data_IF_267973987860
#
_entry.id   IF_267973987860
#
_cell.length_a   1.000
_cell.length_b   1.000
_cell.length_c   1.000
_cell.angle_alpha   90.00
_cell.angle_beta   90.00
_cell.angle_gamma   90.00
#
_symmetry.space_group_name_H-M   'P 1'
#
loop_
_entity.id
_entity.type
_entity.pdbx_description
1 polymer ?
#
# COMPACT_ATOMS: atom_id res chain seq x y z
N UNK A 1 -13.80 18.12 24.37
CA UNK A 1 -12.62 18.63 24.09
C UNK A 1 -12.46 18.36 22.88
N UNK A 2 -11.97 18.22 21.52
CA UNK A 2 -11.39 18.49 20.82
C UNK A 2 -10.97 16.56 21.11
N UNK A 3 -11.39 15.58 20.06
CA UNK A 3 -11.11 14.46 20.67
C UNK A 3 -9.60 14.20 19.85
N UNK A 4 -8.48 13.85 20.60
CA UNK A 4 -7.45 14.18 20.24
C UNK A 4 -7.00 12.99 19.02
N UNK A 5 -6.35 13.35 18.29
CA UNK A 5 -6.17 11.87 16.93
C UNK A 5 -4.37 11.77 17.39
N UNK A 6 -4.05 12.45 18.29
CA UNK A 6 -2.35 12.58 18.73
C UNK A 6 -2.34 11.55 20.22
N UNK A 7 -1.56 10.44 20.41
CA UNK A 7 -1.33 9.36 21.47
C UNK A 7 -0.20 9.01 21.55
N UNK A 8 1.25 9.63 22.33
CA UNK A 8 2.63 8.95 22.28
C UNK A 8 2.71 7.46 23.14
N UNK A 9 1.69 6.56 22.63
CA UNK A 9 1.62 5.22 22.92
C UNK A 9 2.25 4.28 21.72
N UNK A 10 3.15 3.30 22.02
CA UNK A 10 2.84 2.04 21.08
C UNK A 10 2.56 1.16 21.21
N UNK A 11 1.69 0.47 19.77
CA UNK A 11 1.05 -0.34 20.04
C UNK A 11 1.25 -1.70 19.24
N UNK A 12 0.91 -2.76 19.44
CA UNK A 12 1.14 -3.88 19.47
C UNK A 12 0.24 -5.08 18.84
N UNK A 13 0.28 -5.46 18.25
CA UNK A 13 -1.06 -6.97 18.23
C UNK A 13 -0.53 -7.83 19.58
N UNK A 14 -1.16 -8.63 20.36
CA UNK A 14 -0.91 -9.50 21.34
C UNK A 14 -0.84 -10.77 20.13
N UNK A 15 0.25 -11.70 21.30
CA UNK A 15 1.05 -12.90 20.20
C UNK A 15 0.62 -14.12 20.86
N UNK A 16 0.85 -15.13 20.65
CA UNK A 16 1.02 -16.23 21.49
C UNK A 16 -1.01 -16.76 21.48
N UNK A 17 -0.73 -17.91 21.98
CA UNK A 17 -2.53 -18.82 21.95
C UNK A 17 -3.67 -18.10 23.08
N UNK A 18 -2.82 -17.63 23.67
CA UNK A 18 -3.60 -16.62 24.95
C UNK A 18 -4.20 -15.25 24.45
N UNK A 19 -6.33 -15.72 24.35
CA UNK A 19 -7.04 -14.60 24.46
C UNK A 19 -7.23 -13.41 25.61
N UNK A 20 -7.35 -12.44 24.31
CA UNK A 20 -7.78 -11.29 25.76
C UNK A 20 -9.35 -11.00 24.71
N UNK A 21 -9.97 -11.32 24.13
CA UNK A 21 -11.41 -11.26 23.66
C UNK A 21 -12.18 -13.07 23.70
N UNK A 22 -13.55 -13.03 23.76
CA UNK A 22 -13.82 -14.23 24.00
C UNK A 22 -14.12 -15.13 22.93
N UNK A 23 -13.44 -14.83 22.35
CA UNK A 23 -13.29 -15.90 20.82
C UNK A 23 -12.20 -15.42 19.87
N UNK A 24 -11.76 -16.69 19.11
CA UNK A 24 -10.91 -16.18 18.14
C UNK A 24 -11.18 -15.49 16.79
N UNK A 25 -13.14 -15.54 16.69
CA UNK A 25 -13.54 -14.35 15.61
C UNK A 25 -13.11 -13.21 16.19
N UNK A 26 -13.26 -12.81 17.61
CA UNK A 26 -13.50 -11.26 17.87
C UNK A 26 -11.90 -11.06 18.22
N UNK A 27 -10.98 -11.35 18.65
CA UNK A 27 -9.29 -11.70 18.41
C UNK A 27 -9.00 -11.28 17.62
N UNK A 28 -9.11 -12.14 16.53
CA UNK A 28 -8.50 -11.71 15.10
C UNK A 28 -8.71 -10.29 14.75
N UNK A 29 -9.81 -9.47 14.68
CA UNK A 29 -10.09 -8.44 14.62
C UNK A 29 -9.22 -7.58 15.22
N UNK A 30 -9.36 -7.84 16.36
CA UNK A 30 -8.94 -6.97 17.72
C UNK A 30 -7.04 -6.93 17.55
N UNK A 31 -6.57 -8.14 17.28
CA UNK A 31 -4.93 -8.38 16.72
C UNK A 31 -4.77 -7.33 15.68
N UNK A 32 -5.58 -7.78 14.54
CA UNK A 32 -5.57 -7.33 13.10
C UNK A 32 -5.20 -5.40 13.58
N UNK A 33 -6.47 -4.93 14.23
CA UNK A 33 -6.56 -3.62 14.56
C UNK A 33 -5.25 -3.08 15.04
N UNK A 34 -4.46 -3.52 15.81
CA UNK A 34 -3.37 -3.56 16.69
C UNK A 34 -2.50 -3.67 16.19
N UNK A 35 -2.37 -4.84 14.67
CA UNK A 35 -1.14 -4.60 13.99
C UNK A 35 -1.14 -3.55 12.70
N UNK A 36 -2.14 -3.05 12.57
CA UNK A 36 -2.46 -1.76 11.77
C UNK A 36 -1.53 -0.12 12.36
N UNK A 37 -1.43 -0.67 13.61
CA UNK A 37 -0.69 0.25 14.39
C UNK A 37 0.69 -0.02 14.77
N UNK A 38 1.27 -0.96 14.55
CA UNK A 38 2.16 -1.42 14.71
C UNK A 38 3.48 -0.30 14.61
N UNK A 39 4.66 0.02 15.11
CA UNK A 39 5.46 0.72 14.19
C UNK A 39 6.24 0.35 13.39
N UNK A 40 6.31 -1.02 13.30
CA UNK A 40 6.85 -1.48 12.12
C UNK A 40 6.09 -1.70 10.95
N UNK A 41 5.22 -1.52 11.33
CA UNK A 41 3.81 -1.62 10.31
C UNK A 41 3.49 -0.13 9.27
N UNK A 42 3.19 0.78 10.61
CA UNK A 42 2.34 1.87 10.29
C UNK A 42 3.38 3.15 9.94
N UNK A 43 2.49 3.71 8.83
CA UNK A 43 3.49 5.21 8.68
C UNK A 43 3.80 6.37 9.68
N UNK A 44 2.75 6.62 10.69
CA UNK A 44 2.11 7.69 11.52
C UNK A 44 1.57 7.11 12.55
N UNK A 45 1.76 5.67 13.75
CA UNK A 45 0.63 5.14 13.70
C UNK A 45 0.47 6.10 15.32
N UNK A 46 0.84 7.02 16.14
CA UNK A 46 0.42 8.16 16.92
C UNK A 46 -0.55 8.66 17.05
N UNK A 47 -0.57 8.89 15.25
CA UNK A 47 -1.94 9.87 14.83
C UNK A 47 -2.17 8.69 14.40
N UNK A 48 -2.65 7.68 14.27
CA UNK A 48 -3.64 6.15 13.98
C UNK A 48 -3.77 6.28 12.38
N UNK A 49 -2.22 6.61 11.75
CA UNK A 49 -2.46 6.84 10.19
C UNK A 49 -1.60 5.34 9.95
N UNK A 50 -2.16 4.80 9.29
CA UNK A 50 -1.45 3.58 8.81
C UNK A 50 -0.87 3.63 7.62
N UNK A 51 -1.20 4.62 6.16
CA UNK A 51 -0.35 5.19 4.94
C UNK A 51 -1.58 5.53 4.53
N UNK A 52 -0.49 5.67 2.70
CA UNK A 52 -1.50 7.00 1.69
C UNK A 52 -2.18 7.74 2.22
N UNK A 53 -1.13 8.83 2.58
CA UNK A 53 -1.84 9.89 3.14
C UNK A 53 -2.16 10.02 4.85
N UNK A 54 -3.72 10.54 4.83
CA UNK A 54 -3.98 10.39 6.45
C UNK A 54 -4.86 8.97 6.36
N UNK A 55 -4.89 7.93 5.85
CA UNK A 55 -5.48 6.75 5.92
C UNK A 55 -5.64 5.82 7.18
N UNK A 56 -6.77 6.21 7.87
CA UNK A 56 -6.55 5.70 9.63
C UNK A 56 -7.00 4.20 9.90
N UNK A 57 -6.48 4.02 10.89
CA UNK A 57 -7.09 2.38 11.62
C UNK A 57 -8.50 2.83 12.61
N UNK A 58 -9.24 3.56 13.01
CA UNK A 58 -9.97 4.45 13.69
C UNK A 58 -10.07 6.27 13.67
N UNK A 59 -11.24 6.32 14.64
CA UNK A 59 -11.57 8.04 13.99
C UNK A 59 -10.10 8.54 14.66
N UNK A 60 -10.16 8.70 15.97
CA UNK A 60 -9.19 9.03 16.87
C UNK A 60 -9.37 8.06 18.08
N UNK A 61 -8.59 8.53 19.04
CA UNK A 61 -7.92 7.31 20.03
C UNK A 61 -9.68 7.28 20.76
N UNK A 62 -9.90 7.93 21.01
CA UNK A 62 -11.36 7.38 21.83
C UNK A 62 -12.05 6.47 21.44
N UNK A 63 -12.71 7.16 20.10
CA UNK A 63 -12.67 5.34 19.09
C UNK A 63 -11.94 4.33 19.15
N UNK A 64 -10.30 4.17 19.12
CA UNK A 64 -10.01 2.85 19.17
C UNK A 64 -10.32 2.45 20.74
N UNK A 65 -10.02 3.18 21.83
CA UNK A 65 -10.20 2.63 23.14
C UNK A 65 -11.47 2.24 23.05
N UNK A 66 -12.75 2.38 22.61
CA UNK A 66 -14.24 2.18 22.48
C UNK A 66 -14.63 0.91 21.62
N UNK A 67 -13.65 0.66 20.16
CA UNK A 67 -13.46 -0.53 19.55
C UNK A 67 -12.49 -1.80 19.99
N UNK A 68 -11.32 -1.15 21.15
CA UNK A 68 -10.89 -2.07 21.84
C UNK A 68 -12.11 -3.15 22.74
N UNK A 69 -12.15 -2.00 23.47
CA UNK A 69 -13.40 -2.36 24.60
C UNK A 69 -14.61 -2.95 23.71
N UNK A 70 -14.98 -2.64 23.04
CA UNK A 70 -16.05 -3.47 21.94
C UNK A 70 -15.66 -4.49 21.74
N UNK A 71 -14.53 -5.62 21.19
CA UNK A 71 -14.20 -6.17 20.43
C UNK A 71 -14.15 -7.27 21.49
N UNK A 72 -13.75 -7.05 22.61
CA UNK A 72 -12.95 -7.46 24.16
C UNK A 72 -13.99 -8.19 24.07
N UNK A 73 -15.47 -7.47 24.46
CA UNK A 73 -16.88 -8.09 25.54
C UNK A 73 -17.93 -8.62 24.27
N UNK A 74 -17.36 -8.65 22.89
CA UNK A 74 -18.31 -9.30 21.96
C UNK A 74 -18.34 -10.42 22.05
N UNK A 75 -19.40 -11.02 21.78
CA UNK A 75 -20.15 -12.24 21.66
C UNK A 75 -20.23 -12.96 20.50
N UNK A 76 -20.49 -14.15 20.55
CA UNK A 76 -19.65 -15.23 19.05
C UNK A 76 -21.86 -15.01 18.31
N UNK A 77 -22.65 -14.32 18.63
CA UNK A 77 -23.91 -14.17 18.20
C UNK A 77 -24.38 -12.73 17.87
N UNK A 78 -22.91 -11.57 18.29
CA UNK A 78 -23.31 -10.38 17.77
C UNK A 78 -22.32 -9.37 16.70
N UNK A 79 -22.63 -8.49 16.03
CA UNK A 79 -22.19 -7.86 15.42
C UNK A 79 -21.66 -6.46 15.70
N UNK A 80 -20.58 -5.72 15.62
CA UNK A 80 -20.09 -4.77 15.83
C UNK A 80 -20.54 -3.69 14.61
N UNK A 81 -21.04 -2.48 14.71
CA UNK A 81 -20.71 -1.61 13.12
C UNK A 81 -19.66 -0.08 13.77
N UNK A 82 -19.07 -0.59 12.80
CA UNK A 82 -18.06 0.45 12.54
C UNK A 82 -18.34 1.68 11.68
N UNK A 83 -18.36 3.01 11.83
CA UNK A 83 -18.72 3.93 11.27
C UNK A 83 -17.62 4.88 10.41
N UNK A 84 -17.12 5.12 9.93
CA UNK A 84 -15.88 6.08 9.97
C UNK A 84 -14.77 5.52 10.79
N UNK A 85 -14.43 4.58 11.65
CA UNK A 85 -13.62 4.40 12.32
C UNK A 85 -13.85 4.60 13.41
N UNK A 86 -15.43 4.81 13.63
CA UNK A 86 -16.43 4.89 15.11
C UNK A 86 -17.38 3.55 15.26
N UNK A 87 -16.65 2.70 16.51
CA UNK A 87 -18.19 1.81 16.93
C UNK A 87 -19.24 2.46 17.27
N UNK A 88 -20.48 2.27 16.57
CA UNK A 88 -21.88 2.92 16.65
C UNK A 88 -22.87 2.28 17.44
N UNK A 89 -22.64 0.86 17.48
CA UNK A 89 -23.40 0.28 17.71
C UNK A 89 -23.62 -1.70 17.85
N UNK A 90 -23.61 -2.32 18.70
CA UNK A 90 -23.71 -4.01 18.63
C UNK A 90 -24.94 -4.49 18.11
N UNK A 91 -25.33 -5.29 17.48
CA UNK A 91 -26.56 -5.85 17.44
C UNK A 91 -26.23 -7.17 17.38
N UNK A 92 -27.54 -8.04 17.93
CA UNK A 92 -27.60 -9.57 17.93
C UNK A 92 -27.84 -9.67 16.19
N UNK A 93 -26.67 -10.93 16.43
CA UNK A 93 -26.94 -11.36 14.52
C UNK A 93 -27.15 -13.06 14.82
N UNK A 94 -26.16 -14.13 14.39
CA UNK A 94 -25.95 -15.48 14.52
C UNK A 94 -24.34 -15.14 14.14
N UNK A 95 -23.88 -16.94 15.14
CA UNK A 95 -22.71 -17.08 14.86
C UNK A 95 -21.63 -17.46 13.40
N UNK A 96 -22.61 -17.41 12.29
CA UNK A 96 -22.21 -17.44 10.93
C UNK A 96 -22.06 -15.92 10.19
N UNK A 97 -22.50 -15.46 10.65
CA UNK A 97 -22.25 -13.59 10.88
C UNK A 97 -20.99 -13.08 10.55
N UNK A 98 -20.55 -11.88 10.00
CA UNK A 98 -19.23 -10.96 10.54
C UNK A 98 -19.62 -11.11 12.08
N UNK A 99 -18.62 -10.71 12.48
CA UNK A 99 -18.22 -10.47 13.63
C UNK A 99 -18.46 -8.29 13.94
N UNK A 100 -18.08 -7.97 12.61
CA UNK A 100 -17.68 -6.39 12.60
C UNK A 100 -17.72 -6.11 11.28
N UNK A 101 -18.83 -5.37 10.63
CA UNK A 101 -19.70 -4.40 9.76
C UNK A 101 -18.82 -2.79 9.61
N UNK A 102 -18.38 -2.69 8.70
CA UNK A 102 -16.72 -1.50 8.75
C UNK A 102 -17.90 -0.42 7.36
N UNK A 103 -18.24 0.79 7.07
CA UNK A 103 -18.36 1.16 6.44
C UNK A 103 -17.60 2.59 6.94
N UNK A 104 -16.24 2.97 5.90
CA UNK A 104 -15.60 4.03 6.11
C UNK A 104 -16.04 5.17 5.12
N UNK A 105 -15.90 5.85 5.52
CA UNK A 105 -15.44 7.47 4.21
C UNK A 105 -16.76 7.51 2.90
N UNK A 106 -17.73 6.80 2.59
CA UNK A 106 -18.86 6.91 2.04
C UNK A 106 -19.55 8.15 2.11
N UNK A 107 -19.41 9.08 0.79
CA UNK A 107 -20.47 10.36 1.14
C UNK A 107 -21.07 10.34 -0.35
N UNK A 108 -22.25 10.93 0.35
CA UNK A 108 -23.00 10.93 -1.24
C UNK A 108 -22.51 11.66 -2.35
N UNK A 109 -22.60 11.38 -3.87
CA UNK A 109 -21.79 11.03 -4.86
C UNK A 109 -21.13 12.73 -5.67
N UNK A 110 -22.78 14.03 -4.98
CA UNK A 110 -22.24 15.29 -5.26
C UNK A 110 -21.48 15.75 -4.21
N UNK A 111 -21.43 14.99 -3.06
CA UNK A 111 -20.36 15.70 -1.64
C UNK A 111 -19.19 14.73 -1.39
N UNK A 112 -19.23 13.55 -2.54
CA UNK A 112 -17.83 12.71 -2.73
C UNK A 112 -16.54 13.77 -3.26
N UNK A 113 -15.74 15.01 -2.26
CA UNK A 113 -14.81 15.70 -2.50
C UNK A 113 -14.01 15.93 -1.50
N UNK A 114 -13.26 16.01 -1.22
CA UNK A 114 -11.78 16.58 -0.32
C UNK A 114 -11.88 17.36 0.56
N UNK A 115 -12.57 18.92 -0.38
CA UNK A 115 -13.04 19.92 0.51
C UNK A 115 -14.71 19.75 1.69
N UNK A 116 -15.11 18.98 1.26
CA UNK A 116 -16.21 18.46 2.08
C UNK A 116 -16.20 17.51 3.32
N UNK A 117 -15.13 16.27 2.62
CA UNK A 117 -14.60 15.48 3.47
C UNK A 117 -13.64 15.94 4.54
N UNK A 118 -12.92 17.02 4.76
CA UNK A 118 -12.14 17.97 5.30
C UNK A 118 -13.23 18.75 6.45
N UNK A 119 -14.01 19.41 5.74
CA UNK A 119 -15.32 19.89 6.48
C UNK A 119 -15.72 18.99 7.50
N UNK A 120 -16.25 17.88 6.73
CA UNK A 120 -16.23 16.97 8.48
C UNK A 120 -15.67 16.41 9.47
N UNK A 121 -14.27 15.86 8.47
CA UNK A 121 -13.54 15.71 9.30
C UNK A 121 -12.78 16.71 10.37
N UNK A 122 -12.78 17.86 10.36
CA UNK A 122 -12.77 19.25 11.39
C UNK A 122 -13.34 18.92 12.26
N UNK A 123 -15.03 18.42 12.18
CA UNK A 123 -16.50 18.54 13.17
C UNK A 123 -15.64 16.81 13.54
N UNK A 124 -15.13 16.24 13.69
CA UNK A 124 -14.74 14.90 13.96
C UNK A 124 -16.19 13.87 13.64
N UNK A 125 -16.65 13.70 12.10
CA UNK A 125 -17.42 13.54 11.67
C UNK A 125 -16.84 12.22 10.43
N UNK A 126 -15.55 12.27 10.07
CA UNK A 126 -14.94 11.75 9.21
C UNK A 126 -13.09 11.20 9.61
N UNK A 127 -13.64 10.18 8.50
CA UNK A 127 -11.92 9.23 9.05
C UNK A 127 -11.64 8.90 7.63
N UNK A 128 -10.49 8.77 7.16
CA UNK A 128 -10.11 8.42 5.97
C UNK A 128 -9.73 6.57 5.68
N UNK A 129 -10.36 6.13 5.70
CA UNK A 129 -9.83 4.51 5.55
C UNK A 129 -9.29 3.75 4.77
N UNK A 130 -8.83 4.71 3.45
CA UNK A 130 -8.48 4.31 2.16
C UNK A 130 -8.70 2.50 2.15
N UNK A 131 -7.97 1.75 1.56
CA UNK A 131 -8.90 0.22 1.53
C UNK A 131 -8.56 -0.65 2.64
N UNK A 132 -7.44 -1.10 3.11
CA UNK A 132 -6.74 -1.74 4.70
C UNK A 132 -6.42 -1.17 5.44
N UNK A 133 -6.10 -0.11 5.96
CA UNK A 133 -5.84 0.91 7.02
C UNK A 133 -7.34 0.84 8.25
N UNK A 134 -8.07 1.21 7.29
CA UNK A 134 -9.52 1.52 8.29
C UNK A 134 -10.52 0.05 8.03
N UNK A 135 -9.90 -1.18 7.76
CA UNK A 135 -10.47 -1.84 7.65
C UNK A 135 -9.42 -3.33 8.33
N UNK A 136 -8.54 -2.87 9.07
CA UNK A 136 -7.71 -3.71 9.67
C UNK A 136 -7.14 -5.18 8.78
N UNK A 137 -6.66 -4.98 7.97
CA UNK A 137 -6.10 -5.84 7.18
C UNK A 137 -4.83 -5.50 6.43
N UNK A 138 -4.05 -4.38 7.19
CA UNK A 138 -2.50 -4.07 6.59
C UNK A 138 -1.36 -4.89 7.07
N UNK A 139 -0.53 -5.36 6.50
CA UNK A 139 0.80 -5.92 6.53
C UNK A 139 1.88 -5.46 6.03
N UNK A 140 2.09 -3.83 6.37
CA UNK A 140 2.96 -3.00 5.88
C UNK A 140 3.20 -3.17 4.12
N UNK A 141 4.65 -2.91 3.82
CA UNK A 141 4.62 -3.02 2.16
C UNK A 141 4.33 -3.89 1.35
N UNK A 142 4.51 -5.38 2.72
CA UNK A 142 4.51 -6.85 1.69
C UNK A 142 3.08 -6.94 1.05
N UNK A 143 1.83 -5.63 1.49
CA UNK A 143 0.33 -6.41 1.16
C UNK A 143 0.09 -5.79 -0.32
N UNK A 144 1.03 -5.28 -1.08
CA UNK A 144 1.09 -4.32 -2.42
C UNK A 144 2.44 -4.57 -3.72
N UNK A 145 3.37 -5.56 -2.64
CA UNK A 145 4.82 -5.63 -3.81
C UNK A 145 4.31 -6.69 -4.11
N UNK A 146 3.59 -7.58 -4.07
CA UNK A 146 3.29 -8.65 -5.52
C UNK A 146 2.68 -8.19 -6.68
N UNK A 147 1.73 -7.30 -6.57
CA UNK A 147 1.09 -6.88 -7.24
C UNK A 147 1.83 -5.67 -8.18
N UNK A 148 2.74 -4.97 -7.49
CA UNK A 148 3.88 -4.49 -8.18
C UNK A 148 4.85 -5.11 -8.62
N UNK A 149 5.01 -6.28 -8.26
CA UNK A 149 6.37 -7.58 -8.92
C UNK A 149 5.81 -7.96 -10.50
N UNK A 150 4.18 -8.19 -9.74
CA UNK A 150 3.47 -8.97 -11.46
C UNK A 150 3.79 -7.55 -12.75
N UNK A 151 3.53 -6.34 -12.23
CA UNK A 151 2.96 -4.84 -13.08
C UNK A 151 4.20 -5.15 -13.80
N UNK A 152 6.18 -5.00 -12.96
CA UNK A 152 6.93 -4.92 -13.73
C UNK A 152 7.47 -5.91 -14.62
N UNK A 153 6.85 -7.16 -14.12
CA UNK A 153 7.38 -8.60 -14.90
C UNK A 153 6.20 -8.17 -16.17
N UNK A 154 5.13 -8.21 -15.91
CA UNK A 154 4.39 -8.20 -17.26
C UNK A 154 4.97 -6.69 -18.32
N UNK A 155 5.26 -5.59 -17.84
CA UNK A 155 5.78 -4.79 -18.57
C UNK A 155 7.36 -5.17 -19.13
N UNK A 156 8.01 -5.98 -18.28
CA UNK A 156 9.09 -6.78 -18.83
C UNK A 156 8.71 -7.60 -19.95
N UNK A 157 7.50 -8.38 -20.12
CA UNK A 157 7.10 -9.19 -21.16
C UNK A 157 6.52 -8.63 -22.37
N UNK A 158 5.83 -7.56 -22.08
CA UNK A 158 5.44 -6.50 -23.03
C UNK A 158 6.53 -6.04 -24.03
N UNK A 159 7.46 -5.29 -23.21
CA UNK A 159 8.76 -4.19 -24.03
C UNK A 159 9.80 -4.86 -24.11
N UNK A 160 10.41 -5.84 -23.24
CA UNK A 160 12.06 -5.86 -22.70
C UNK A 160 12.18 -7.87 -23.25
N UNK A 161 10.71 -8.47 -24.02
CA UNK A 161 11.35 -9.92 -23.95
C UNK A 161 11.25 -10.82 -23.12
N UNK A 162 10.41 -9.93 -21.78
CA UNK A 162 10.21 -11.00 -20.35
C UNK A 162 11.26 -10.58 -19.11
N UNK A 163 12.27 -9.96 -19.32
CA UNK A 163 13.13 -9.64 -18.67
C UNK A 163 13.54 -8.10 -18.60
N UNK A 164 13.77 -7.64 -17.65
CA UNK A 164 14.56 -6.26 -16.71
C UNK A 164 15.91 -6.55 -16.51
N UNK A 165 16.88 -7.43 -16.87
CA UNK A 165 18.08 -7.37 -16.67
C UNK A 165 18.88 -6.62 -17.17
N UNK A 166 19.13 -5.50 -16.62
CA UNK A 166 20.42 -4.26 -17.53
C UNK A 166 19.43 -2.88 -17.63
N UNK A 167 17.75 -3.24 -17.32
CA UNK A 167 16.92 -2.63 -17.09
C UNK A 167 17.27 -1.52 -15.79
N UNK A 168 16.16 -0.29 -15.92
CA UNK A 168 16.16 0.73 -14.40
C UNK A 168 14.91 0.93 -14.65
N UNK A 169 14.16 1.42 -13.72
CA UNK A 169 12.75 1.91 -13.38
C UNK A 169 12.86 3.43 -12.48
N UNK A 170 12.67 4.41 -12.98
CA UNK A 170 12.03 5.73 -12.81
C UNK A 170 10.90 6.22 -11.71
N UNK A 171 10.79 6.27 -10.90
CA UNK A 171 9.45 6.71 -9.52
C UNK A 171 9.84 7.12 -8.46
N UNK A 172 8.84 7.66 -7.78
CA UNK A 172 8.56 8.11 -6.76
C UNK A 172 7.90 7.87 -6.02
N UNK A 173 8.21 8.32 -4.57
CA UNK A 173 7.09 7.72 -3.39
C UNK A 173 7.32 6.59 -2.67
N UNK A 174 8.01 6.90 -1.53
CA UNK A 174 8.27 6.05 -0.63
C UNK A 174 7.76 5.58 0.39
N UNK A 175 6.48 5.94 0.77
CA UNK A 175 5.53 5.91 1.73
C UNK A 175 5.10 4.46 2.03
N UNK A 176 4.16 3.86 2.49
CA UNK A 176 3.50 2.40 3.56
C UNK A 176 3.75 1.15 2.09
N UNK A 177 2.85 2.02 0.79
CA UNK A 177 2.65 1.17 -0.28
C UNK A 177 3.66 1.40 -1.37
N UNK A 178 3.72 2.75 -1.29
CA UNK A 178 5.23 3.47 -2.61
C UNK A 178 6.50 2.38 -2.49
N UNK A 179 6.79 2.52 -1.01
CA UNK A 179 8.13 1.73 -0.95
C UNK A 179 8.41 0.18 -1.20
N UNK A 180 7.05 -0.57 -1.38
CA UNK A 180 7.31 -1.76 -2.37
C UNK A 180 7.72 -1.16 -3.47
N UNK A 181 7.73 -0.77 -4.33
CA UNK A 181 8.56 -0.56 -5.81
C UNK A 181 9.87 -0.51 -5.86
N UNK A 182 10.89 -0.56 -5.14
CA UNK A 182 11.92 -0.31 -5.19
C UNK A 182 12.53 -2.20 -4.67
N UNK A 183 12.08 -2.46 -3.91
CA UNK A 183 12.03 -4.26 -3.96
C UNK A 183 11.33 -4.63 -4.99
N UNK A 184 10.19 -4.42 -5.64
CA UNK A 184 9.48 -4.88 -6.96
C UNK A 184 10.17 -5.17 -8.04
N UNK A 185 10.75 -3.72 -8.39
CA UNK A 185 11.87 -3.63 -9.26
C UNK A 185 12.96 -4.68 -9.25
N UNK A 186 13.53 -4.58 -8.17
CA UNK A 186 14.44 -5.84 -7.73
C UNK A 186 14.66 -7.31 -8.35
N UNK A 187 13.17 -7.45 -7.53
CA UNK A 187 12.68 -9.06 -8.01
C UNK A 187 12.81 -9.41 -9.59
N UNK A 188 12.08 -8.11 -9.82
CA UNK A 188 11.56 -8.70 -10.91
C UNK A 188 12.96 -8.28 -12.41
N UNK A 189 14.22 -8.47 -11.21
CA UNK A 189 15.33 -7.91 -12.20
C UNK A 189 16.35 -6.53 -12.54
N UNK A 190 15.47 -5.71 -12.23
CA UNK A 190 15.77 -4.40 -12.75
C UNK A 190 16.52 -3.31 -11.79
N UNK A 191 16.94 -2.59 -12.04
CA UNK A 191 17.65 -1.80 -11.04
C UNK A 191 16.09 -0.54 -10.44
N UNK A 192 16.18 0.13 -9.96
CA UNK A 192 15.29 1.19 -9.67
C UNK A 192 15.90 2.33 -8.96
N UNK A 193 15.63 3.34 -9.22
CA UNK A 193 15.79 5.05 -8.67
C UNK A 193 14.25 5.50 -8.32
N UNK A 194 14.38 5.68 -7.07
CA UNK A 194 13.18 6.16 -6.50
C UNK A 194 13.30 7.46 -5.51
N UNK A 195 12.46 8.47 -6.04
CA UNK A 195 12.68 9.76 -5.84
C UNK A 195 11.62 9.86 -4.10
N UNK A 196 12.26 10.09 -3.09
CA UNK A 196 11.03 11.26 -2.08
C UNK A 196 11.92 11.86 -1.24
N UNK A 197 10.85 12.70 -0.82
CA UNK A 197 11.03 14.15 -0.26
C UNK A 197 11.27 13.98 1.64
N UNK A 198 11.20 12.88 1.87
CA UNK A 198 11.33 12.89 3.18
C UNK A 198 12.11 11.75 3.62
N UNK A 199 13.30 11.90 4.17
CA UNK A 199 14.97 10.99 5.05
C UNK A 199 13.69 10.06 5.74
N UNK A 200 12.96 10.52 6.52
CA UNK A 200 12.18 9.29 7.14
C UNK A 200 11.96 7.95 6.43
N UNK A 201 11.26 8.71 5.50
CA UNK A 201 11.16 7.59 4.67
C UNK A 201 11.40 6.43 3.77
N UNK A 202 12.88 7.32 3.87
CA UNK A 202 13.72 6.33 3.28
C UNK A 202 14.20 5.85 4.18
N UNK A 203 14.51 6.37 5.40
CA UNK A 203 15.18 5.29 6.51
C UNK A 203 14.53 4.66 7.18
N UNK A 204 13.42 4.06 6.85
CA UNK A 204 11.64 3.28 7.13
C UNK A 204 12.31 2.21 5.92
N UNK A 205 12.29 2.46 4.83
CA UNK A 205 12.58 1.16 3.59
C UNK A 205 13.82 0.92 3.79
N UNK A 206 15.17 1.39 3.99
CA UNK A 206 16.46 0.42 3.93
C UNK A 206 16.05 -0.22 5.56
N UNK A 207 15.50 0.14 6.81
CA UNK A 207 15.53 -0.23 7.83
C UNK A 207 14.69 -1.89 7.47
N UNK A 208 13.87 -1.60 7.01
CA UNK A 208 12.81 -2.59 6.08
C UNK A 208 13.36 -3.87 5.11
N UNK A 209 14.45 -3.15 4.50
CA UNK A 209 15.29 -3.58 3.30
C UNK A 209 14.01 -4.24 2.00
N UNK A 210 13.27 -3.33 2.05
CA UNK A 210 12.76 -2.80 0.69
C UNK A 210 13.03 -1.52 -0.29
N UNK A 211 14.25 -0.97 0.14
CA UNK A 211 15.59 -0.51 -0.81
C UNK A 211 17.17 -0.73 0.26
N UNK A 212 17.69 -1.04 -1.29
CA UNK A 212 18.84 -1.30 -1.05
C UNK A 212 20.01 -0.44 -0.88
N UNK A 213 20.27 1.36 -1.42
CA UNK A 213 20.99 2.32 -0.91
C UNK A 213 19.95 3.57 -1.11
N UNK A 214 20.54 4.60 -0.79
CA UNK A 214 20.72 6.02 -0.86
C UNK A 214 21.54 6.79 -1.58
N UNK A 215 21.73 7.37 -2.61
CA UNK A 215 22.11 8.34 -3.19
C UNK A 215 22.21 9.69 -2.85
N UNK A 216 23.31 10.60 -2.88
CA UNK A 216 23.89 11.73 -1.95
C UNK A 216 23.54 12.76 -2.99
N UNK A 217 23.45 12.17 -4.36
CA UNK A 217 23.03 13.62 -5.01
C UNK A 217 22.76 12.75 -6.62
N UNK A 218 22.17 13.45 -7.04
CA UNK A 218 20.79 13.00 -8.67
C UNK A 218 22.42 12.58 -9.37
N UNK A 219 23.33 12.65 -9.30
CA UNK A 219 24.57 12.49 -10.48
C UNK A 219 24.93 11.39 -9.48
N UNK A 220 25.47 11.05 -8.21
CA UNK A 220 26.13 10.19 -7.64
C UNK A 220 25.19 8.86 -7.76
N UNK A 221 23.34 9.25 -7.77
CA UNK A 221 22.43 7.93 -8.50
C UNK A 221 22.30 7.76 -9.53
N UNK A 222 22.57 8.52 -10.55
CA UNK A 222 22.61 7.82 -11.84
C UNK A 222 24.29 7.39 -12.11
N UNK A 223 24.88 7.44 -11.35
CA UNK A 223 26.45 6.58 -11.63
C UNK A 223 26.00 5.44 -11.46
N UNK A 224 25.53 5.39 -10.09
CA UNK A 224 25.18 3.82 -9.50
C UNK A 224 24.41 3.42 -10.65
N UNK A 225 22.83 3.54 -10.79
CA UNK A 225 22.18 3.13 -11.67
C UNK A 225 23.14 2.49 -13.14
N UNK A 226 23.74 3.64 -13.72
CA UNK A 226 24.49 3.23 -14.92
C UNK A 226 25.76 1.68 -14.30
N UNK A 227 26.30 2.49 -13.26
CA UNK A 227 27.31 1.04 -13.32
C UNK A 227 26.28 -0.38 -12.71
N UNK A 228 25.50 -0.68 -11.73
CA UNK A 228 24.67 -1.79 -11.84
C UNK A 228 24.02 -2.30 -12.85
N UNK A 229 23.27 -1.53 -13.42
CA UNK A 229 23.13 -2.04 -15.16
C UNK A 229 23.84 -2.53 -16.58
N UNK A 230 24.90 -2.10 -16.37
CA UNK A 230 26.18 -2.29 -16.95
C UNK A 230 26.50 -3.84 -16.66
N UNK A 231 26.54 -3.83 -15.20
CA UNK A 231 26.92 -5.24 -14.52
C UNK A 231 25.81 -6.04 -14.50
N UNK A 232 24.52 -6.10 -15.22
CA UNK A 232 23.93 -7.47 -15.18
C UNK A 232 23.04 -7.58 -13.85
N UNK A 233 23.21 -6.00 -12.69
CA UNK A 233 22.69 -6.70 -11.46
C UNK A 233 21.44 -5.63 -11.55
N UNK A 234 20.61 -6.20 -10.54
CA UNK A 234 19.45 -5.33 -10.27
C UNK A 234 19.07 -4.68 -8.42
N UNK A 235 19.60 -3.93 -8.52
CA UNK A 235 19.66 -2.43 -7.20
C UNK A 235 18.33 -1.48 -7.10
N UNK A 236 18.12 -1.52 -5.78
CA UNK A 236 17.44 -0.18 -5.36
C UNK A 236 17.96 0.66 -5.23
N UNK A 237 17.59 2.25 -5.66
CA UNK A 237 18.54 3.46 -5.01
C UNK A 237 17.90 4.68 -4.83
N UNK A 238 17.44 5.01 -3.53
CA UNK A 238 16.76 5.50 -3.51
C UNK A 238 17.29 7.03 -3.57
N UNK A 239 16.65 8.68 -3.80
CA UNK A 239 17.28 9.49 -3.74
C UNK A 239 16.31 10.81 -2.98
N UNK A 240 16.98 11.91 -2.12
CA UNK A 240 15.83 12.12 -1.44
C UNK A 240 16.21 13.63 -1.84
N UNK A 241 14.79 14.03 -2.45
CA UNK A 241 14.30 15.18 -3.23
C UNK A 241 12.95 15.65 -3.76
N UNK A 242 12.44 16.19 -4.40
CA UNK A 242 11.35 16.49 -4.80
C UNK A 242 11.13 15.77 -6.39
N UNK A 243 9.85 14.83 -6.48
CA UNK A 243 9.63 14.38 -7.91
C UNK A 243 9.29 15.23 -8.82
N UNK A 244 8.99 16.26 -8.28
CA UNK A 244 8.28 17.74 -9.21
C UNK A 244 9.91 18.31 -9.76
N UNK A 245 10.85 18.20 -9.31
CA UNK A 245 12.12 18.84 -9.38
C UNK A 245 12.99 18.00 -10.19
N UNK A 246 13.22 16.92 -10.01
CA UNK A 246 13.81 15.48 -10.23
C UNK A 246 13.37 15.09 -11.89
N UNK A 247 12.55 14.76 -11.79
CA UNK A 247 11.72 13.96 -13.13
C UNK A 247 11.97 15.08 -14.41
N UNK A 248 11.65 16.46 -14.45
CA UNK A 248 11.66 17.85 -15.22
C UNK A 248 13.32 17.77 -15.89
N UNK A 249 14.14 17.58 -14.78
CA UNK A 249 15.37 17.54 -14.65
C UNK A 249 16.18 16.52 -15.43
N UNK A 250 15.88 15.26 -15.15
CA UNK A 250 16.33 13.82 -15.74
C UNK A 250 15.75 14.13 -17.45
N UNK A 251 14.57 14.95 -17.69
CA UNK A 251 14.26 15.03 -19.00
C UNK A 251 15.22 15.80 -19.97
N UNK A 252 15.42 17.12 -19.02
CA UNK A 252 16.66 18.26 -19.78
C UNK A 252 18.08 17.35 -19.68
N UNK A 253 18.43 16.58 -19.18
CA UNK A 253 19.28 16.30 -19.31
C UNK A 253 19.29 14.88 -20.40
N UNK A 254 18.65 14.65 -21.13
CA UNK A 254 18.17 13.51 -21.81
C UNK A 254 18.61 12.04 -21.14
N UNK A 255 18.12 11.68 -19.74
CA UNK A 255 18.42 10.50 -19.36
C UNK A 255 17.17 9.95 -19.75
N UNK A 256 17.51 8.29 -20.52
CA UNK A 256 16.10 7.65 -20.69
C UNK A 256 16.03 6.06 -19.67
N UNK A 257 15.24 6.32 -18.73
CA UNK A 257 14.85 5.43 -17.85
C UNK A 257 13.94 4.27 -18.94
N UNK A 258 13.98 2.99 -18.29
CA UNK A 258 13.40 1.80 -19.42
C UNK A 258 11.91 2.26 -18.85
N UNK A 259 11.37 2.05 -17.36
CA UNK A 259 10.17 1.95 -17.27
C UNK A 259 10.25 3.70 -16.49
N UNK A 260 9.02 4.39 -16.43
CA UNK A 260 8.82 5.28 -15.57
C UNK A 260 7.29 5.26 -15.37
N UNK A 261 6.80 5.33 -13.80
CA UNK A 261 5.96 5.27 -13.05
C UNK A 261 6.01 6.45 -11.58
N UNK A 262 4.87 6.55 -11.12
CA UNK A 262 4.72 7.02 -10.19
C UNK A 262 3.67 6.72 -8.63
N UNK A 263 4.39 6.64 -7.02
CA UNK A 263 3.18 6.40 -6.42
C UNK A 263 3.46 7.46 -5.33
N UNK A 264 3.66 8.87 -5.82
CA UNK A 264 4.09 9.68 -4.30
C UNK A 264 2.13 9.50 -4.00
N UNK A 265 1.46 10.22 -3.11
CA UNK A 265 0.12 10.03 -2.62
C UNK A 265 -0.64 11.20 -3.37
N UNK A 266 -0.69 11.73 -4.53
CA UNK A 266 -1.21 12.33 -5.45
C UNK A 266 -2.50 11.98 -5.29
N UNK A 267 -3.30 11.19 -4.62
CA UNK A 267 -4.65 11.21 -4.64
C UNK A 267 -5.28 12.17 -3.41
N UNK A 268 -4.23 12.75 -2.68
CA UNK A 268 -4.50 13.59 -1.50
C UNK A 268 -3.83 14.94 -1.39
N UNK A 269 -4.26 15.98 -2.46
CA UNK A 269 -3.61 16.73 -2.84
C UNK A 269 -3.37 17.98 -1.33
N UNK A 270 -3.74 17.62 -0.18
CA UNK A 270 -3.43 18.61 0.67
C UNK A 270 -2.14 17.86 1.68
N UNK A 271 -2.56 16.71 1.63
CA UNK A 271 -1.70 16.04 2.81
C UNK A 271 -0.50 14.85 2.16
N UNK A 272 -0.63 14.52 1.00
CA UNK A 272 0.13 13.53 -0.12
C UNK A 272 0.62 13.83 -0.82
N UNK A 273 1.39 15.44 -1.12
CA UNK A 273 2.26 15.59 -2.17
C UNK A 273 2.43 17.15 -1.90
N UNK A 274 3.86 16.56 -1.98
CA UNK A 274 5.15 18.09 -1.42
C UNK A 274 5.02 18.93 -2.83
N UNK A 275 4.70 20.20 -2.54
CA UNK A 275 4.99 21.32 -3.32
C UNK A 275 6.20 21.21 -4.00
N UNK A 276 6.90 21.97 -5.51
CA UNK A 276 8.02 21.73 -5.44
C UNK A 276 8.34 23.85 -4.73
N UNK A 277 9.82 23.51 -4.02
CA UNK A 277 10.61 24.67 -3.84
C UNK A 277 9.82 24.46 -2.14
N UNK A 278 9.07 23.77 -1.71
CA UNK A 278 8.86 23.23 -0.52
C UNK A 278 9.03 22.76 0.25
N UNK A 279 9.65 23.09 1.43
CA UNK A 279 10.10 21.82 2.55
C UNK A 279 9.08 20.96 3.72
N UNK A 280 9.49 19.82 3.87
CA UNK A 280 7.98 18.69 3.98
C UNK A 280 7.61 19.67 5.62
N UNK A 281 8.39 20.59 6.47
CA UNK A 281 7.64 20.88 7.52
C UNK A 281 6.51 22.19 7.28
N UNK A 282 7.25 23.26 6.19
CA UNK A 282 6.22 23.92 5.89
C UNK A 282 5.30 23.71 5.04
N UNK A 283 6.03 22.62 4.22
CA UNK A 283 4.03 22.27 4.08
C UNK A 283 3.37 21.56 4.83
N UNK A 284 3.63 21.18 5.83
CA UNK A 284 2.50 20.55 6.86
C UNK A 284 2.34 21.84 8.06
N UNK A 285 2.86 22.81 8.17
CA UNK A 285 2.31 24.39 8.71
C UNK A 285 1.41 25.15 7.67
N UNK A 286 1.39 25.10 6.59
CA UNK A 286 0.98 25.66 5.28
C UNK A 286 -0.72 24.73 5.05
N UNK A 287 -0.25 23.47 5.42
CA UNK A 287 -1.78 22.68 5.05
C UNK A 287 -2.70 22.96 6.11
N UNK A 288 -2.30 23.56 7.52
CA UNK A 288 -3.06 23.94 8.64
C UNK A 288 -3.55 25.40 8.28
N UNK A 289 -3.02 26.33 7.74
CA UNK A 289 -3.15 27.65 7.50
C UNK A 289 -3.94 28.08 6.18
N UNK A 290 -3.30 27.39 5.29
CA UNK A 290 -4.11 27.90 3.65
C UNK A 290 -4.29 26.17 3.76
N UNK A 291 -5.45 25.49 3.82
CA UNK A 291 -5.31 24.42 2.83
C UNK A 291 -5.65 24.57 1.63
N UNK A 292 -6.50 25.45 0.97
CA UNK A 292 -6.92 25.82 -0.37
C UNK A 292 -5.91 25.94 -0.85
N UNK A 293 -4.47 26.90 -0.80
CA UNK A 293 -3.19 27.46 -1.25
C UNK A 293 -2.33 26.36 -1.45
N UNK A 294 -2.49 25.22 -0.57
CA UNK A 294 -1.53 24.14 -0.41
C UNK A 294 -1.71 23.18 -1.17
N UNK A 295 -3.48 22.79 -1.49
CA UNK A 295 -3.71 22.06 -2.52
C UNK A 295 -3.76 22.23 -4.16
N UNK A 296 -3.54 23.58 -3.99
CA UNK A 296 -3.38 24.17 -5.40
C UNK A 296 -2.17 24.33 -5.70
N UNK A 297 -0.47 24.66 -5.17
CA UNK A 297 0.36 24.44 -5.14
C UNK A 297 0.60 22.96 -5.46
N UNK A 298 0.34 22.02 -4.65
CA UNK A 298 0.58 20.55 -4.87
C UNK A 298 -0.06 20.15 -6.09
N UNK A 299 -1.08 20.40 -6.71
CA UNK A 299 -1.54 20.29 -8.18
C UNK A 299 -0.89 20.45 -9.07
N UNK A 300 -0.62 22.02 -8.96
CA UNK A 300 0.42 23.03 -9.96
C UNK A 300 1.43 21.99 -9.69
N UNK A 301 2.43 21.38 -9.20
CA UNK A 301 3.55 20.17 -8.63
C UNK A 301 3.12 19.40 -9.57
N UNK A 302 2.30 18.33 -9.25
CA UNK A 302 1.66 17.01 -9.93
C UNK A 302 1.33 17.87 -11.81
N UNK A 303 0.90 18.65 -12.21
CA UNK A 303 1.18 18.82 -13.15
C UNK A 303 2.71 18.86 -14.23
N UNK A 304 3.50 19.45 -13.24
CA UNK A 304 5.05 19.60 -13.87
C UNK A 304 5.88 18.28 -14.05
N UNK A 305 5.04 17.44 -12.81
CA UNK A 305 5.96 15.89 -12.91
C UNK A 305 4.64 15.48 -13.92
N UNK A 306 3.58 15.34 -14.24
CA UNK A 306 3.26 14.60 -15.28
C UNK A 306 3.27 14.65 -16.74
N UNK A 307 3.85 16.74 -16.97
CA UNK A 307 4.54 16.59 -18.00
C UNK A 307 5.51 15.95 -18.32
N UNK A 308 6.51 15.94 -17.17
CA UNK A 308 8.22 15.46 -17.83
C UNK A 308 7.50 13.49 -17.73
N UNK A 309 6.66 13.01 -16.89
CA UNK A 309 6.22 11.61 -17.43
C UNK A 309 5.91 11.44 -19.06
N UNK A 310 4.87 12.51 -19.25
CA UNK A 310 4.73 12.36 -20.36
C UNK A 310 5.60 12.73 -22.13
N UNK A 311 6.81 13.31 -21.22
CA UNK A 311 8.69 13.67 -22.46
C UNK A 311 8.69 12.35 -21.79
N UNK A 312 8.76 11.27 -21.29
CA UNK A 312 9.37 10.66 -21.27
C UNK A 312 8.88 9.42 -22.11
N UNK A 313 7.52 9.24 -22.39
CA UNK A 313 6.22 8.79 -23.44
C UNK A 313 7.02 9.16 -24.35
N UNK A 314 6.94 10.34 -24.91
CA UNK A 314 7.25 10.77 -26.44
C UNK A 314 8.98 10.20 -26.27
N UNK A 315 9.62 9.83 -25.34
CA UNK A 315 10.75 9.26 -26.27
C UNK A 315 10.60 7.78 -26.24
N UNK A 316 9.67 7.26 -26.01
CA UNK A 316 9.01 5.55 -26.31
C UNK A 316 9.57 4.98 -25.02
N UNK A 317 9.75 5.48 -23.88
CA UNK A 317 9.71 4.77 -22.70
C UNK A 317 8.15 4.39 -22.31
N UNK A 318 8.36 3.36 -22.07
CA UNK A 318 6.69 2.60 -21.50
C UNK A 318 6.49 3.53 -19.61
N UNK A 319 5.90 4.19 -19.66
CA UNK A 319 5.36 5.02 -18.67
C UNK A 319 3.40 4.76 -18.52
N UNK A 320 3.21 4.77 -17.29
CA UNK A 320 1.75 4.25 -16.51
C UNK A 320 1.96 4.96 -15.37
N UNK A 321 1.07 4.78 -14.95
CA UNK A 321 0.09 5.15 -13.56
C UNK A 321 -0.36 4.33 -12.70
N UNK A 322 0.46 4.13 -11.42
CA UNK A 322 0.23 3.61 -10.48
C UNK A 322 -1.01 3.66 -9.68
N UNK A 323 -2.17 4.03 -9.85
CA UNK A 323 -3.36 4.34 -9.48
C UNK A 323 -3.46 5.24 -8.12
N UNK A 324 -2.82 6.43 -8.58
CA UNK A 324 -2.59 7.36 -7.69
C UNK A 324 -3.39 8.68 -7.75
N UNK A 325 -3.74 8.53 -9.22
CA UNK A 325 -4.80 9.35 -9.57
C UNK A 325 -4.12 10.94 -9.66
N UNK A 326 -2.87 10.61 -9.87
CA UNK A 326 -1.86 11.94 -10.44
C UNK A 326 -2.67 12.31 -11.69
N UNK A 327 -2.19 11.54 -12.91
CA UNK A 327 -3.11 11.99 -13.86
C UNK A 327 -4.42 12.88 -14.01
N UNK A 328 -5.56 12.68 -12.72
CA UNK A 328 -6.81 13.34 -12.84
C UNK A 328 -6.57 14.93 -12.22
N UNK A 329 -5.10 14.88 -11.49
CA UNK A 329 -4.81 16.50 -10.88
C UNK A 329 -3.80 17.20 -11.96
N UNK A 330 -3.24 16.45 -12.74
CA UNK A 330 -2.55 17.28 -13.83
C UNK A 330 -3.29 18.00 -14.94
N UNK A 331 -4.89 17.13 -15.16
CA UNK A 331 -6.10 17.22 -15.60
C UNK A 331 -6.37 18.44 -15.81
N UNK A 332 -7.18 18.63 -14.20
CA UNK A 332 -7.53 19.49 -13.52
C UNK A 332 -6.64 20.89 -13.52
N UNK A 333 -5.56 20.78 -13.73
CA UNK A 333 -4.54 21.89 -14.12
C UNK A 333 -4.36 22.26 -15.31
N UNK A 334 -5.05 21.66 -16.48
CA UNK A 334 -4.94 22.16 -17.20
C UNK A 334 -4.15 21.09 -18.39
N UNK A 335 -3.39 20.11 -18.21
CA UNK A 335 -2.79 19.20 -18.86
C UNK A 335 -3.50 18.16 -19.47
N UNK A 336 -3.72 18.67 -20.87
CA UNK A 336 -5.00 18.44 -21.83
C UNK A 336 -4.87 17.02 -21.82
N UNK A 337 -3.29 16.49 -22.16
CA UNK A 337 -3.28 15.41 -22.53
C UNK A 337 -2.69 14.65 -21.50
N UNK A 338 -2.84 14.89 -20.10
CA UNK A 338 -2.44 14.11 -18.97
C UNK A 338 -2.86 12.54 -18.78
N UNK A 339 -3.97 11.97 -19.56
CA UNK A 339 -4.18 10.39 -20.42
C UNK A 339 -3.56 10.11 -21.41
N UNK A 340 -2.49 10.16 -21.62
CA UNK A 340 -2.15 9.99 -23.06
C UNK A 340 -1.11 8.59 -22.93
N UNK A 341 -0.73 8.48 -20.98
CA UNK A 341 -0.30 7.49 -20.73
C UNK A 341 -0.86 6.59 -20.10
N UNK A 342 -1.15 4.81 -20.19
CA UNK A 342 -2.55 4.07 -19.47
C UNK A 342 -2.20 4.18 -17.86
N UNK A 343 -3.35 3.15 -16.92
CA UNK A 343 -3.06 3.13 -15.84
C UNK A 343 -2.38 1.64 -15.63
N UNK A 344 -1.59 1.40 -14.66
CA UNK A 344 -1.35 -0.04 -14.85
C UNK A 344 -2.35 -1.82 -14.71
N UNK A 345 -3.78 -1.41 -14.26
CA UNK A 345 -4.61 -1.97 -14.81
C UNK A 345 -5.02 -2.66 -15.99
N UNK A 346 -5.40 -1.31 -16.47
CA UNK A 346 -5.63 -2.13 -18.25
C UNK A 346 -4.61 -2.46 -18.43
N UNK A 347 -3.27 -1.67 -18.55
CA UNK A 347 -2.20 -2.01 -19.55
C UNK A 347 -1.22 -3.52 -18.86
N UNK A 348 -1.66 -4.08 -17.48
CA UNK A 348 -1.00 -5.16 -17.08
C UNK A 348 -1.68 -6.37 -16.25
N UNK A 349 -2.41 -5.84 -15.21
CA UNK A 349 -3.60 -6.53 -14.15
C UNK A 349 -4.22 -7.04 -14.47
N UNK A 350 -5.30 -6.57 -15.61
CA UNK A 350 -6.83 -6.77 -15.79
C UNK A 350 -6.54 -8.08 -16.48
N UNK A 351 -5.48 -8.97 -16.86
CA UNK A 351 -5.46 -10.44 -17.42
C UNK A 351 -6.17 -11.15 -16.13
N UNK A 352 -4.79 -10.73 -14.92
CA UNK A 352 -5.20 -11.45 -13.55
C UNK A 352 -6.72 -11.26 -13.58
N UNK A 353 -6.73 -10.16 -12.74
CA UNK A 353 -8.25 -10.26 -12.32
C UNK A 353 -9.18 -10.88 -12.97
N UNK A 354 -9.51 -10.86 -14.11
CA UNK A 354 -10.32 -11.61 -15.23
C UNK A 354 -10.61 -13.08 -15.41
N UNK A 355 -9.34 -13.53 -14.40
CA UNK A 355 -9.28 -15.63 -13.45
C UNK A 355 -9.78 -15.06 -12.36
N UNK A 356 -9.83 -13.93 -11.29
CA UNK A 356 -10.65 -13.79 -10.21
C UNK A 356 -8.75 -13.60 -9.14
N UNK A 357 -7.78 -13.33 -10.08
CA UNK A 357 -6.29 -13.40 -9.60
C UNK A 357 -6.57 -12.16 -8.55
N UNK A 358 -6.02 -11.82 -7.73
CA UNK A 358 -5.21 -10.56 -6.86
C UNK A 358 -4.71 -10.97 -5.81
N UNK A 359 -4.64 -9.84 -4.63
CA UNK A 359 -3.91 -9.63 -3.49
C UNK A 359 -4.80 -10.56 -2.46
N UNK A 360 -4.76 -11.92 -2.63
CA UNK A 360 -5.01 -12.43 -1.47
C UNK A 360 -3.44 -12.35 -0.56
N UNK A 361 -4.01 -12.82 0.84
CA UNK A 361 -3.04 -12.54 1.97
C UNK A 361 -3.58 -13.40 3.08
N UNK A 362 -3.10 -13.62 3.69
CA UNK A 362 -2.65 -14.51 5.70
C UNK A 362 -2.42 -13.55 6.52
N UNK A 363 -2.15 -13.70 8.07
CA UNK A 363 -1.56 -13.32 8.79
C UNK A 363 -1.65 -14.17 10.00
N UNK A 364 -0.74 -14.63 10.31
CA UNK A 364 -0.18 -15.51 11.72
C UNK A 364 -0.39 -15.02 12.94
N UNK A 365 -1.98 -15.46 13.25
CA UNK A 365 -2.34 -14.55 14.83
C UNK A 365 -1.48 -14.79 15.99
N UNK A 366 -0.60 -15.69 15.68
CA UNK A 366 0.08 -16.56 16.74
C UNK A 366 1.52 -15.37 16.91
N UNK A 367 1.79 -14.75 15.72
CA UNK A 367 3.19 -13.83 15.76
C UNK A 367 4.40 -14.99 15.61
N UNK A 368 4.29 -16.19 15.28
CA UNK A 368 5.51 -17.09 14.89
C UNK A 368 5.64 -17.14 13.29
N UNK A 369 6.88 -16.32 13.02
CA UNK A 369 6.89 -16.61 11.39
C UNK A 369 7.09 -18.14 10.48
N UNK A 370 7.17 -19.26 11.78
CA UNK A 370 7.19 -20.51 11.54
C UNK A 370 5.66 -21.48 10.85
N UNK A 371 4.58 -20.30 10.90
CA UNK A 371 3.57 -20.40 10.36
C UNK A 371 3.17 -20.26 9.04
N UNK A 372 4.15 -18.99 8.68
CA UNK A 372 3.93 -18.38 7.49
C UNK A 372 4.82 -19.31 6.46
N UNK A 373 6.06 -19.81 6.88
CA UNK A 373 7.16 -20.61 6.62
C UNK A 373 5.80 -22.24 5.67
N UNK A 374 5.09 -22.60 6.93
CA UNK A 374 4.17 -24.02 7.00
C UNK A 374 3.79 -24.08 5.90
N UNK A 375 3.03 -22.50 5.80
CA UNK A 375 1.85 -22.20 4.68
C UNK A 375 2.21 -21.98 3.59
N UNK A 376 3.72 -21.19 3.50
CA UNK A 376 4.06 -20.86 2.49
C UNK A 376 4.34 -22.60 1.38
N UNK A 377 4.94 -23.65 2.54
CA UNK A 377 5.07 -25.05 1.63
C UNK A 377 3.83 -25.60 1.61
N UNK A 378 2.83 -25.54 2.12
CA UNK A 378 1.58 -25.98 1.82
C UNK A 378 0.90 -25.50 0.40
N UNK A 379 1.15 -23.99 -0.17
CA UNK A 379 0.58 -23.22 -0.92
C UNK A 379 1.56 -24.22 -1.75
N UNK A 380 2.81 -24.53 -2.20
CA UNK A 380 3.89 -25.22 -2.60
C UNK A 380 2.92 -26.78 -3.69
N UNK A 381 2.40 -27.56 -2.30
CA UNK A 381 1.88 -28.71 -2.40
C UNK A 381 0.78 -28.51 -3.17
N UNK A 382 -0.41 -27.63 -2.64
CA UNK A 382 -1.50 -27.28 -3.76
C UNK A 382 -1.43 -27.25 -4.69
N UNK A 383 -0.79 -26.10 -5.26
CA UNK A 383 0.03 -25.46 -6.18
C UNK A 383 1.14 -25.52 -7.02
N UNK A 384 1.16 -27.15 -7.60
CA UNK A 384 2.43 -27.77 -7.92
C UNK A 384 3.17 -27.35 -9.42
N UNK A 385 1.88 -27.32 -9.98
CA UNK A 385 2.64 -26.81 -10.99
C UNK A 385 3.02 -25.46 -11.47
N UNK A 386 2.55 -24.46 -10.63
CA UNK A 386 3.18 -22.76 -10.78
C UNK A 386 4.36 -22.37 -10.47
N UNK A 387 5.85 -22.79 -11.47
CA UNK A 387 6.44 -21.92 -11.12
C UNK A 387 7.03 -20.86 -10.57
N UNK A 388 6.23 -20.02 -11.42
CA UNK A 388 5.94 -18.71 -10.92
C UNK A 388 5.81 -18.27 -9.55
N UNK A 389 4.51 -18.94 -9.54
CA UNK A 389 4.07 -18.39 -7.95
C UNK A 389 4.99 -19.35 -6.34
N UNK A 390 5.56 -20.45 -7.14
CA UNK A 390 6.84 -20.94 -6.72
C UNK A 390 8.37 -19.90 -6.21
N UNK A 391 8.39 -19.82 -7.67
CA UNK A 391 9.57 -18.76 -7.42
C UNK A 391 9.38 -17.26 -6.76
N UNK A 392 7.63 -17.01 -6.43
CA UNK A 392 7.55 -15.64 -5.73
C UNK A 392 7.31 -16.17 -4.27
N UNK A 393 7.19 -17.23 -3.73
CA UNK A 393 6.82 -17.50 -2.87
C UNK A 393 8.93 -17.36 -2.05
N UNK A 394 9.80 -18.14 -2.97
CA UNK A 394 11.02 -18.30 -2.90
C UNK A 394 11.46 -17.08 -2.43
N UNK A 395 11.30 -16.00 -3.12
CA UNK A 395 12.17 -14.84 -3.01
C UNK A 395 11.33 -13.87 -2.17
N UNK A 396 9.84 -14.26 -1.50
CA UNK A 396 9.24 -13.37 -0.98
C UNK A 396 9.86 -14.09 0.36
N UNK A 397 10.51 -15.47 0.76
CA UNK A 397 11.16 -15.87 2.35
C UNK A 397 12.18 -15.19 2.22
N UNK A 398 13.07 -15.04 1.26
CA UNK A 398 14.64 -14.46 1.21
C UNK A 398 14.63 -13.01 1.29
N UNK A 399 13.30 -12.07 0.74
CA UNK A 399 13.95 -10.99 0.38
C UNK A 399 13.00 -9.89 1.37
N UNK A 400 11.73 -10.31 1.78
CA UNK A 400 10.33 -9.89 2.59
C UNK A 400 10.74 -9.95 3.70
N UNK A 401 11.19 -8.99 4.51
CA UNK A 401 10.72 -8.85 5.97
C UNK A 401 9.62 -9.17 6.45
N UNK A 402 9.34 -9.93 7.71
CA UNK A 402 8.04 -9.16 8.32
C UNK A 402 7.57 -8.23 9.13
N UNK A 403 6.33 -7.39 9.29
CA UNK A 403 6.09 -5.96 9.70
C UNK A 403 4.86 -6.39 10.26
N UNK A 404 5.27 -6.38 11.78
CA UNK A 404 4.30 -6.91 12.87
C UNK A 404 4.15 -8.23 12.85
N UNK A 405 2.96 -8.76 12.56
CA UNK A 405 2.64 -9.86 12.92
C UNK A 405 3.40 -10.90 11.86
N UNK A 406 3.56 -11.95 11.53
CA UNK A 406 4.30 -12.22 9.77
C UNK A 406 2.50 -12.81 9.04
N UNK A 407 3.17 -12.15 7.93
CA UNK A 407 2.14 -12.23 6.97
C UNK A 407 2.63 -12.97 5.41
N UNK A 408 1.86 -13.00 4.79
CA UNK A 408 1.86 -13.13 3.48
C UNK A 408 0.93 -13.03 2.34
N UNK A 409 1.39 -12.04 1.32
CA UNK A 409 1.07 -11.80 0.26
C UNK A 409 1.37 -13.22 -0.74
N UNK A 410 0.28 -13.81 -1.48
CA UNK A 410 0.19 -14.48 -2.27
C UNK A 410 -1.08 -14.63 -3.19
N UNK A 411 -0.76 -13.87 -4.75
CA UNK A 411 -1.56 -13.63 -5.76
C UNK A 411 -2.44 -15.07 -6.80
N UNK A 412 -3.70 -15.64 -5.91
CA UNK A 412 -4.03 -16.82 -6.24
C UNK A 412 -5.63 -16.42 -6.63
N UNK A 413 -5.81 -17.29 -7.51
CA UNK A 413 -7.31 -17.16 -8.59
C UNK A 413 -8.81 -17.63 -7.77
N UNK A 414 -9.59 -17.30 -8.54
CA UNK A 414 -10.99 -18.43 -8.09
C UNK A 414 -10.77 -19.67 -7.61
N UNK A 415 -9.89 -20.04 -8.64
CA UNK A 415 -9.85 -21.49 -8.34
C UNK A 415 -8.80 -21.79 -6.99
N UNK A 416 -8.27 -21.39 -6.15
CA UNK A 416 -7.00 -21.91 -5.35
C UNK A 416 -7.83 -20.98 -3.79
N UNK A 417 -8.58 -20.08 -4.17
CA UNK A 417 -8.75 -19.56 -2.54
C UNK A 417 -9.31 -20.54 -1.81
N UNK A 418 -10.19 -21.06 -2.24
CA UNK A 418 -11.01 -21.74 -1.62
C UNK A 418 -10.46 -23.16 -1.00
N UNK A 419 -9.37 -23.46 -1.95
CA UNK A 419 -8.70 -24.49 -1.49
C UNK A 419 -7.56 -24.51 -0.69
N UNK A 420 -6.75 -23.22 -0.07
CA UNK A 420 -5.68 -22.40 0.18
C UNK A 420 -6.59 -22.65 2.07
N UNK A 421 -7.54 -21.64 1.78
CA UNK A 421 -8.75 -21.39 3.25
C UNK A 421 -8.72 -22.54 3.88
N UNK A 422 -9.18 -23.78 3.29
CA UNK A 422 -9.60 -24.75 3.96
C UNK A 422 -8.11 -25.89 4.33
N UNK A 423 -7.56 -25.93 3.60
CA UNK A 423 -6.02 -26.29 4.04
C UNK A 423 -5.57 -25.70 4.95
N UNK A 424 -5.17 -23.89 4.97
CA UNK A 424 -5.09 -23.70 6.06
C UNK A 424 -5.98 -23.59 7.72
N UNK A 425 -7.14 -23.61 7.44
CA UNK A 425 -8.04 -24.05 8.28
C UNK A 425 -7.73 -25.97 9.09
N UNK A 426 -7.54 -26.68 8.01
CA UNK A 426 -7.45 -27.81 8.80
C UNK A 426 -5.95 -27.40 9.13
N UNK A 427 -4.46 -27.33 8.52
CA UNK A 427 -3.42 -26.87 9.10
C UNK A 427 -3.78 -26.60 11.15
N UNK A 428 -4.74 -25.63 11.56
CA UNK A 428 -5.03 -25.05 12.16
C UNK A 428 -5.79 -26.00 13.36
N UNK A 429 -6.21 -27.01 13.06
CA UNK A 429 -7.21 -28.03 13.68
C UNK A 429 -6.16 -29.02 13.73
N UNK A 430 -5.61 -29.21 13.41
CA UNK A 430 -4.09 -30.13 13.95
C UNK A 430 -3.26 -30.05 14.15
N UNK A 431 -2.49 -28.76 14.28
CA UNK A 431 -1.98 -28.04 15.33
C UNK A 431 -0.85 -27.75 14.42
N UNK A 432 -0.19 -28.28 13.24
CA UNK A 432 0.41 -27.86 12.17
C UNK A 432 1.33 -26.57 12.83
N UNK A 433 -0.03 -25.47 12.73
CA UNK A 433 0.48 -23.81 12.78
C UNK A 433 -0.12 -23.70 14.37
N UNK A 434 0.61 -22.95 15.12
CA UNK A 434 0.47 -22.52 16.14
C UNK A 434 -0.76 -21.79 16.83
N UNK A 435 -1.71 -21.28 15.79
CA UNK A 435 -2.62 -20.13 16.16
C UNK A 435 -3.41 -20.18 14.90
N UNK A 436 -4.67 -19.63 14.68
CA UNK A 436 -5.48 -19.46 13.65
C UNK A 436 -4.39 -18.39 12.76
N UNK A 437 -5.32 -18.36 11.54
CA UNK A 437 -4.62 -17.63 10.48
C UNK A 437 -5.81 -16.47 10.14
N UNK A 438 -5.86 -15.14 9.94
CA UNK A 438 -7.02 -14.12 9.31
C UNK A 438 -6.51 -14.29 7.99
N UNK A 439 -7.63 -14.74 7.18
CA UNK A 439 -7.72 -14.75 5.67
C UNK A 439 -8.39 -13.14 4.97
N UNK A 440 -7.89 -12.75 4.06
CA UNK A 440 -8.85 -12.27 3.52
C UNK A 440 -8.94 -12.13 1.86
N UNK A 441 -10.41 -12.93 1.75
CA UNK A 441 -10.47 -13.61 0.36
C UNK A 441 -11.26 -11.89 -0.39
N UNK A 442 -10.46 -11.19 -0.68
CA UNK A 442 -11.22 -10.02 -1.43
C UNK A 442 -12.02 -10.30 -2.91
N UNK A 443 -13.29 -10.77 -3.65
CA UNK A 443 -13.27 -11.00 -4.81
C UNK A 443 -13.30 -9.75 -5.75
N UNK A 444 -13.24 -10.07 -6.79
CA UNK A 444 -12.83 -8.26 -7.48
C UNK A 444 -14.29 -7.85 -8.02
N UNK A 445 -14.61 -6.78 -7.07
CA UNK A 445 -15.33 -5.79 -7.39
C UNK A 445 -15.24 -4.77 -7.24
N UNK A 446 -14.92 -4.55 -9.31
CA UNK A 446 -14.61 -3.17 -9.99
C UNK A 446 -15.53 -3.45 -11.01
N UNK A 447 -16.86 -2.25 -10.58
CA UNK A 447 -17.40 -2.08 -11.79
C UNK A 447 -17.04 -0.50 -12.28
N UNK A 448 -16.55 -0.83 -13.52
CA UNK A 448 -16.24 0.48 -14.61
C UNK A 448 -17.35 0.55 -14.92
N UNK A 449 -17.53 1.98 -14.92
CA UNK A 449 -18.80 2.56 -15.49
C UNK A 449 -18.38 2.93 -16.69
N UNK A 450 -18.75 2.46 -18.21
CA UNK A 450 -18.26 3.25 -19.64
C UNK A 450 -18.79 4.52 -18.81
N UNK A 451 -17.55 5.35 -19.56
CA UNK A 451 -17.58 6.65 -20.23
C UNK A 451 -17.81 6.54 -21.33
N UNK A 452 -19.11 6.53 -21.95
CA UNK A 452 -19.30 6.79 -23.84
C UNK A 452 -18.69 7.88 -24.65
#
# INVERSE_FOLDING_TARGET
>A
MPESKYRQQTIRAPRGATLTAKSWLTEAPLRMLMNNLDPDVAENPHELVVYGGIGRAARNWECYDAIVDALTRLEADETLLIQSGKPVGVFKTHDNAPRVLIANSNLVPHWATWEHFNELDAKGLAMYGQMTAGSWIYIGSQGIVQGTYETFVEAGRQHYNGTLAGRWVLTAGLGGMGGAQPLAATLAGACSLTIECQQSRIDFRLRTRYVDEQAATLDDALARIAHYTRAGKAVSVALCANAADILPELVNRGVRPDLVTDQTSAHDPLHGYLPTGWRWEEYQEKALSDPQGTMQAAKRSMAAHVQAMLAFSKMGVPTFDYGNNIRQMAKEMGVENAFDFPGFVPAYIRPLFCRGIGPFRWVALSGDPQDIYKTDAKVKEIVAEDKHLHHWLDMARERIHFQGLPARICWVGLEWRQKLGLAFNEMVRCGEVSAPHCDWPRPPGFRFRRQS
#
